data_IF_749365726173
#
_entry.id   IF_749365726173
#
_cell.length_a   1.000
_cell.length_b   1.000
_cell.length_c   1.000
_cell.angle_alpha   90.00
_cell.angle_beta   90.00
_cell.angle_gamma   90.00
#
_symmetry.space_group_name_H-M   'P 1'
#
loop_
_entity.id
_entity.type
_entity.pdbx_description
1 polymer ?
#
# COMPACT_ATOMS: atom_id res chain seq x y z
N UNK A 1 6.93 1.53 22.28
CA UNK A 1 5.86 1.33 22.46
C UNK A 1 5.16 -0.17 21.76
N UNK A 2 4.88 -1.20 22.03
CA UNK A 2 4.39 -2.05 20.91
C UNK A 2 3.14 -1.85 20.39
N UNK A 3 2.94 -1.74 19.21
CA UNK A 3 1.40 -1.76 18.45
C UNK A 3 0.69 -2.91 18.41
N UNK A 4 -0.25 -2.55 19.49
CA UNK A 4 -1.29 -3.75 19.78
C UNK A 4 -1.56 -4.02 18.03
N UNK A 5 -2.15 -5.28 18.00
CA UNK A 5 -2.39 -5.38 16.37
C UNK A 5 -4.16 -5.68 16.35
N UNK A 6 -4.41 -3.87 16.15
CA UNK A 6 -6.27 -3.97 16.50
C UNK A 6 -6.55 -4.74 14.94
N UNK A 7 -7.66 -5.37 15.23
CA UNK A 7 -8.61 -5.83 13.93
C UNK A 7 -9.32 -4.82 13.49
N UNK A 8 -9.18 -5.08 12.10
CA UNK A 8 -9.79 -3.71 11.03
C UNK A 8 -10.64 -3.88 11.35
N UNK A 9 -11.58 -2.52 11.27
CA UNK A 9 -12.83 -2.16 11.61
C UNK A 9 -14.08 -2.58 10.81
N UNK A 10 -13.64 -3.50 9.73
CA UNK A 10 -14.68 -4.32 8.69
C UNK A 10 -14.24 -5.53 8.07
N UNK A 11 -13.85 -6.42 9.53
CA UNK A 11 -13.00 -7.48 9.01
C UNK A 11 -13.88 -8.60 8.43
N UNK A 12 -15.11 -8.54 8.69
CA UNK A 12 -15.89 -9.39 7.92
C UNK A 12 -16.13 -9.06 6.26
N UNK A 13 -15.94 -7.75 6.19
CA UNK A 13 -16.59 -7.60 4.79
C UNK A 13 -14.98 -7.44 3.82
N UNK A 14 -13.95 -6.81 4.44
CA UNK A 14 -12.70 -7.14 3.81
C UNK A 14 -12.08 -8.73 3.68
N UNK A 15 -12.40 -9.51 4.25
CA UNK A 15 -12.34 -11.01 4.05
C UNK A 15 -12.86 -11.49 2.46
N UNK A 16 -13.97 -10.37 1.95
CA UNK A 16 -14.30 -10.72 1.07
C UNK A 16 -13.59 -10.17 -0.39
N UNK A 17 -12.54 -9.86 0.30
CA UNK A 17 -11.41 -9.86 -1.03
C UNK A 17 -10.47 -10.52 -1.07
N UNK A 18 -10.71 -11.76 -0.84
CA UNK A 18 -9.86 -13.07 -0.80
C UNK A 18 -10.75 -13.43 -2.07
N UNK A 19 -12.34 -13.49 -2.13
CA UNK A 19 -13.33 -14.11 -3.36
C UNK A 19 -13.40 -13.45 -4.63
N UNK A 20 -12.45 -12.32 -4.69
CA UNK A 20 -12.17 -11.71 -5.67
C UNK A 20 -11.50 -12.49 -7.20
N UNK A 21 -12.00 -12.80 -8.06
CA UNK A 21 -11.48 -12.90 -9.29
C UNK A 21 -10.11 -12.33 -9.49
N UNK A 22 -9.18 -12.85 -10.59
CA UNK A 22 -8.17 -12.02 -11.10
C UNK A 22 -8.13 -10.40 -11.98
N UNK A 23 -9.00 -10.00 -12.22
CA UNK A 23 -9.37 -9.50 -13.63
C UNK A 23 -10.26 -8.34 -11.71
N UNK A 24 -10.70 -8.34 -10.66
CA UNK A 24 -10.94 -7.56 -10.33
C UNK A 24 -10.32 -7.62 -8.63
N UNK A 25 -9.42 -8.39 -8.91
CA UNK A 25 -7.88 -8.37 -7.66
C UNK A 25 -7.29 -7.23 -8.86
N UNK A 26 -6.96 -7.13 -10.03
CA UNK A 26 -6.32 -6.46 -10.57
C UNK A 26 -6.92 -4.78 -10.79
N UNK A 27 -8.34 -5.01 -10.71
CA UNK A 27 -9.41 -3.01 -10.20
C UNK A 27 -9.08 -2.74 -8.95
N UNK A 28 -8.90 -3.45 -8.15
CA UNK A 28 -9.07 -3.00 -6.46
C UNK A 28 -7.29 -3.19 -6.41
N UNK A 29 -6.53 -3.60 -6.71
CA UNK A 29 -4.79 -3.08 -6.27
C UNK A 29 -4.94 -1.66 -7.16
N UNK A 30 -5.47 -1.35 -8.25
CA UNK A 30 -5.04 -0.05 -9.08
C UNK A 30 -5.75 0.53 -8.39
N UNK A 31 -7.14 0.60 -7.01
CA UNK A 31 -7.89 1.63 -6.56
C UNK A 31 -7.27 1.82 -5.59
N UNK A 32 -6.60 0.75 -5.07
CA UNK A 32 -6.07 1.58 -3.49
C UNK A 32 -4.28 2.15 -3.90
N UNK A 33 -4.09 1.72 -4.68
CA UNK A 33 -2.66 3.14 -5.05
C UNK A 33 -2.84 4.27 -5.12
N UNK A 34 -3.93 3.98 -6.04
CA UNK A 34 -4.37 5.49 -6.19
C UNK A 34 -4.75 6.43 -5.20
N UNK A 35 -5.66 5.71 -4.57
CA UNK A 35 -6.01 6.16 -2.94
C UNK A 35 -5.03 6.72 -1.81
N UNK A 36 -4.07 5.81 -2.33
CA UNK A 36 -2.73 6.54 -1.40
C UNK A 36 -2.28 7.45 -1.70
N UNK A 37 -2.25 7.64 -2.95
CA UNK A 37 -1.67 8.89 -3.35
C UNK A 37 -2.19 10.35 -3.41
N UNK A 38 -3.51 9.88 -3.77
CA UNK A 38 -4.48 10.75 -3.09
C UNK A 38 -4.52 11.16 -1.51
N UNK A 39 -4.31 10.49 -0.60
CA UNK A 39 -4.49 10.24 1.03
C UNK A 39 -3.12 11.18 0.79
N UNK A 40 -1.66 10.63 0.85
CA UNK A 40 -0.67 11.50 0.81
C UNK A 40 -0.50 12.62 0.74
N UNK A 41 -1.50 13.23 -0.56
CA UNK A 41 -1.44 14.16 -1.18
C UNK A 41 -2.21 15.52 -0.02
N UNK A 42 -3.16 14.75 0.66
CA UNK A 42 -3.66 15.07 1.98
C UNK A 42 -3.19 15.61 3.06
N UNK A 43 -2.54 14.19 3.32
CA UNK A 43 -1.97 14.18 4.57
C UNK A 43 -0.32 14.42 4.73
N UNK A 44 0.26 14.05 3.80
CA UNK A 44 1.83 14.06 3.56
C UNK A 44 2.41 14.82 2.30
N UNK A 45 1.55 15.87 2.10
CA UNK A 45 1.96 16.59 0.77
C UNK A 45 3.32 16.59 0.43
N UNK A 46 4.25 16.94 1.58
CA UNK A 46 5.88 16.95 1.76
C UNK A 46 6.55 15.29 1.69
N UNK A 47 5.84 14.54 1.84
CA UNK A 47 6.67 13.32 1.33
C UNK A 47 7.37 12.83 -0.49
N UNK A 48 7.96 12.91 -0.83
CA UNK A 48 8.45 12.09 -2.32
C UNK A 48 8.13 11.21 -2.53
N UNK A 49 7.61 11.05 -3.42
CA UNK A 49 7.42 9.75 -4.69
C UNK A 49 8.04 10.02 -5.82
N UNK A 50 9.36 9.43 -6.10
CA UNK A 50 9.61 9.33 -7.14
C UNK A 50 8.44 9.37 -8.89
N UNK A 51 9.11 10.27 -9.67
CA UNK A 51 8.01 10.79 -10.52
C UNK A 51 7.38 9.48 -11.31
N UNK A 52 8.34 8.77 -11.67
CA UNK A 52 8.22 7.69 -12.33
C UNK A 52 7.19 6.75 -11.89
N UNK A 53 7.08 6.13 -10.51
CA UNK A 53 6.07 5.29 -9.77
C UNK A 53 4.69 6.20 -9.61
N UNK A 54 4.70 7.25 -9.39
CA UNK A 54 3.79 7.92 -9.24
C UNK A 54 2.77 8.05 -10.80
N UNK A 55 3.54 8.16 -11.90
CA UNK A 55 3.52 7.98 -13.52
C UNK A 55 2.97 6.70 -13.36
N UNK A 56 3.47 5.44 -13.30
CA UNK A 56 2.97 3.97 -13.16
C UNK A 56 1.41 3.72 -12.63
N UNK A 57 1.37 4.30 -11.32
CA UNK A 57 0.07 4.25 -10.34
C UNK A 57 -0.88 5.12 -11.57
N UNK A 58 -0.78 5.79 -11.75
CA UNK A 58 -1.74 6.68 -12.36
C UNK A 58 -2.37 6.53 -13.87
N UNK A 59 -1.26 6.04 -14.56
CA UNK A 59 -1.53 5.29 -15.32
C UNK A 59 -2.11 3.89 -15.55
N UNK A 60 -2.07 3.46 -14.55
CA UNK A 60 -2.97 1.69 -14.64
C UNK A 60 -1.42 0.84 -14.92
N UNK A 61 0.05 0.97 -14.54
CA UNK A 61 0.53 0.33 -15.58
C UNK A 61 1.57 -0.50 -14.40
N UNK A 62 1.14 -0.50 -13.34
CA UNK A 62 1.52 -1.36 -11.71
C UNK A 62 2.38 -2.82 -12.35
N UNK A 63 0.92 -3.66 -13.24
CA UNK A 63 1.30 -5.02 -13.44
C UNK A 63 1.97 -4.98 -14.52
N UNK A 64 2.89 -3.94 -15.48
CA UNK A 64 3.60 -3.78 -16.74
C UNK A 64 5.12 -3.79 -16.09
N UNK A 65 5.06 -3.09 -14.81
CA UNK A 65 6.15 -2.66 -14.26
C UNK A 65 6.49 -3.66 -13.28
N UNK A 66 6.71 -5.04 -13.10
CA UNK A 66 7.41 -5.81 -11.19
C UNK A 66 8.17 -5.57 -10.66
N UNK A 67 9.53 -5.55 -11.99
CA UNK A 67 10.97 -5.23 -11.35
C UNK A 67 11.20 -3.93 -10.68
N UNK A 68 10.64 -2.99 -11.10
CA UNK A 68 10.88 -1.69 -11.30
C UNK A 68 10.20 -0.91 -9.78
N UNK A 69 9.34 -1.49 -9.38
CA UNK A 69 8.19 -1.41 -7.93
C UNK A 69 9.01 -1.95 -6.97
N UNK A 70 9.60 -3.52 -7.51
CA UNK A 70 10.47 -4.73 -6.44
C UNK A 70 11.61 -3.45 -5.75
N UNK A 71 12.18 -3.19 -7.15
CA UNK A 71 13.62 -2.37 -6.77
C UNK A 71 13.28 -0.70 -5.88
N UNK A 72 12.22 -0.24 -6.00
CA UNK A 72 12.04 1.30 -5.41
C UNK A 72 11.58 0.65 -3.72
N UNK A 73 10.94 -0.54 -3.81
CA UNK A 73 10.06 -0.93 -2.70
C UNK A 73 11.91 -1.20 -1.66
N UNK A 74 12.69 -1.68 -2.12
CA UNK A 74 13.83 -2.22 -1.19
C UNK A 74 14.60 -0.82 -0.81
N UNK A 75 14.94 0.12 -1.98
CA UNK A 75 15.34 1.42 -1.79
C UNK A 75 14.61 2.22 -1.14
N UNK A 76 12.83 2.12 -0.81
CA UNK A 76 12.44 2.86 0.29
C UNK A 76 12.48 2.02 1.74
N UNK A 77 12.47 0.92 1.97
CA UNK A 77 12.92 0.18 3.22
C UNK A 77 14.13 0.46 3.71
N UNK A 78 15.65 0.29 2.90
CA UNK A 78 16.54 0.89 3.03
C UNK A 78 16.72 2.25 3.85
N UNK A 79 16.15 3.14 2.94
CA UNK A 79 16.23 4.88 3.65
C UNK A 79 15.15 4.73 5.03
N UNK A 80 14.43 4.07 5.03
CA UNK A 80 13.54 3.90 6.25
C UNK A 80 14.11 3.75 7.68
N UNK A 81 14.68 2.72 7.42
CA UNK A 81 15.82 1.45 8.13
C UNK A 81 16.83 2.64 8.52
N UNK A 82 17.27 2.88 7.77
CA UNK A 82 18.74 4.26 8.16
C UNK A 82 18.65 5.53 8.57
N UNK A 83 17.34 5.77 8.46
CA UNK A 83 16.76 6.92 9.49
C UNK A 83 16.53 6.60 10.21
N UNK A 84 15.80 5.31 10.94
CA UNK A 84 14.92 4.78 11.75
C UNK A 84 15.92 4.34 13.32
N UNK A 85 17.51 3.85 12.27
CA UNK A 85 19.02 3.26 13.05
C UNK A 85 19.58 4.39 13.62
N UNK A 86 19.66 6.07 13.09
CA UNK A 86 19.84 7.16 12.86
C UNK A 86 19.03 7.80 14.39
N UNK A 87 18.07 7.02 14.82
CA UNK A 87 17.12 7.50 16.03
C UNK A 87 16.86 9.02 15.53
N UNK A 88 15.98 9.46 14.47
CA UNK A 88 15.59 10.83 13.94
C UNK A 88 14.47 10.92 14.69
N UNK A 89 14.07 11.86 14.77
CA UNK A 89 12.39 12.67 15.09
C UNK A 89 11.44 11.52 14.74
N UNK A 90 10.44 11.19 15.04
CA UNK A 90 9.17 10.62 14.74
C UNK A 90 8.83 11.25 13.52
N UNK A 91 8.39 12.61 13.54
CA UNK A 91 7.54 13.23 12.42
C UNK A 91 8.46 13.20 11.03
N UNK A 92 9.65 12.63 11.26
CA UNK A 92 10.74 12.37 9.80
C UNK A 92 10.63 11.00 9.67
N UNK A 93 10.64 10.12 10.14
CA UNK A 93 10.41 8.75 10.17
C UNK A 93 9.43 8.32 10.19
N UNK A 94 8.22 8.11 10.46
CA UNK A 94 7.07 8.30 10.20
C UNK A 94 6.53 8.59 8.04
N UNK A 95 6.61 9.46 7.86
CA UNK A 95 6.34 10.00 6.80
C UNK A 95 6.97 8.54 5.90
N UNK A 96 8.47 8.62 6.30
CA UNK A 96 9.24 7.72 5.47
C UNK A 96 9.27 6.10 5.85
N UNK A 97 8.54 5.53 6.68
CA UNK A 97 7.38 4.34 7.31
C UNK A 97 6.56 4.24 6.15
N UNK A 98 5.50 5.10 6.08
CA UNK A 98 4.27 4.88 5.22
C UNK A 98 4.89 4.83 3.65
N UNK A 99 5.88 5.43 3.43
CA UNK A 99 6.60 5.53 2.21
C UNK A 99 6.99 3.89 1.80
N UNK A 100 7.72 3.34 2.53
CA UNK A 100 8.15 1.70 2.71
C UNK A 100 7.07 1.03 2.80
N UNK A 101 5.77 1.13 3.18
CA UNK A 101 4.43 0.65 3.50
C UNK A 101 4.29 0.49 2.26
N UNK A 102 4.14 1.21 1.32
CA UNK A 102 3.44 1.78 -0.15
C UNK A 102 4.26 0.90 -0.80
N UNK A 103 5.12 1.60 -0.91
CA UNK A 103 5.90 0.56 -2.01
C UNK A 103 6.36 -1.00 -1.74
N UNK A 104 6.03 -1.64 -0.52
CA UNK A 104 6.41 -2.96 -0.54
C UNK A 104 4.91 -3.55 -0.36
N UNK A 105 3.71 -2.56 -0.98
CA UNK A 105 2.82 -3.16 -0.77
C UNK A 105 2.41 -3.52 -2.56
N UNK A 106 3.15 -2.28 -3.40
CA UNK A 106 3.03 -2.24 -4.40
C UNK A 106 4.44 -3.75 -5.32
N UNK A 107 5.39 -4.09 -4.52
CA UNK A 107 6.02 -5.02 -4.48
C UNK A 107 5.50 -6.46 -5.12
N UNK A 108 4.34 -6.49 -3.97
CA UNK A 108 3.32 -7.78 -4.32
C UNK A 108 2.52 -7.63 -5.21
N UNK A 109 2.15 -6.66 -5.59
CA UNK A 109 0.92 -6.34 -6.79
C UNK A 109 0.55 -7.25 -7.65
N UNK A 110 2.10 -7.70 -8.92
CA UNK A 110 1.81 -8.82 -9.65
C UNK A 110 1.49 -10.02 -9.17
N UNK A 111 1.75 -10.55 -8.18
CA UNK A 111 1.71 -12.04 -7.25
C UNK A 111 0.32 -12.40 -6.67
N UNK A 112 -0.28 -11.03 -6.44
CA UNK A 112 -1.13 -11.32 -5.25
C UNK A 112 -2.27 -11.40 -6.52
N UNK A 113 -2.55 -11.35 -7.80
CA UNK A 113 -3.11 -11.58 -8.89
C UNK A 113 -3.58 -13.33 -9.01
N UNK A 114 -2.54 -14.14 -8.26
CA UNK A 114 -2.87 -15.55 -8.65
C UNK A 114 -2.05 -16.33 -6.98
N UNK A 115 -1.38 -14.90 -6.23
CA UNK A 115 -1.41 -16.18 -4.93
C UNK A 115 -1.77 -15.12 -3.69
N UNK A 116 -2.89 -16.37 -3.11
CA UNK A 116 -3.49 -15.57 -1.91
C UNK A 116 -2.58 -14.87 -1.13
N UNK A 117 -1.74 -15.77 -0.72
CA UNK A 117 -0.43 -15.58 0.29
C UNK A 117 -0.17 -14.10 -0.31
N UNK A 118 0.29 -13.67 -1.38
CA UNK A 118 1.04 -12.47 -1.89
C UNK A 118 -0.07 -11.45 -1.68
N UNK A 119 -1.52 -11.51 -1.85
CA UNK A 119 -2.80 -11.17 -2.05
C UNK A 119 -3.02 -10.38 -0.28
N UNK A 120 -1.97 -11.80 0.73
CA UNK A 120 -2.13 -11.21 2.33
C UNK A 120 -1.06 -10.42 2.49
N UNK A 121 0.02 -10.89 2.32
CA UNK A 121 1.25 -9.32 2.34
C UNK A 121 1.01 -8.14 1.72
N UNK A 122 0.34 -7.56 0.41
CA UNK A 122 0.06 -6.31 -0.36
C UNK A 122 -1.22 -5.77 0.96
N UNK A 123 -2.43 -6.67 1.07
CA UNK A 123 -3.16 -5.93 2.15
C UNK A 123 -2.36 -5.67 3.52
N UNK A 124 -1.56 -6.28 4.36
CA UNK A 124 -1.01 -6.25 5.33
C UNK A 124 0.31 -4.80 5.24
N UNK A 125 1.47 -4.99 4.17
CA UNK A 125 1.43 -3.59 3.34
C UNK A 125 1.07 -2.27 3.84
N UNK A 126 0.33 -2.88 2.92
CA UNK A 126 -0.74 -1.06 3.03
C UNK A 126 -1.56 -1.12 3.81
N UNK A 127 -1.95 -1.92 4.83
CA UNK A 127 -2.53 -1.50 6.09
C UNK A 127 -1.54 -1.17 7.14
N UNK A 128 -0.96 0.15 6.92
CA UNK A 128 -0.33 0.67 8.08
C UNK A 128 -0.29 1.80 9.22
N UNK A 129 -1.73 1.64 9.30
CA UNK A 129 -2.03 2.19 11.01
C UNK A 129 -3.85 2.24 10.91
N UNK A 130 -4.51 1.46 12.02
CA UNK A 130 -5.81 2.39 11.84
C UNK A 130 -5.98 3.77 11.86
N UNK A 131 -4.88 4.64 12.53
CA UNK A 131 -4.51 6.14 12.10
C UNK A 131 -4.88 6.41 10.65
N UNK A 132 -4.49 6.18 9.68
CA UNK A 132 -4.53 6.35 7.81
C UNK A 132 -5.80 6.19 7.97
N UNK A 133 -6.85 5.44 8.44
CA UNK A 133 -8.43 4.84 7.90
C UNK A 133 -8.44 4.24 6.50
N UNK A 134 -7.14 2.98 6.46
CA UNK A 134 -6.98 2.44 5.42
C UNK A 134 -8.07 1.38 5.28
N UNK A 135 -8.99 1.34 6.43
CA UNK A 135 -10.19 -0.01 6.13
C UNK A 135 -10.97 0.98 5.18
N UNK A 136 -11.36 1.96 5.64
CA UNK A 136 -12.36 2.30 5.03
C UNK A 136 -11.94 2.47 3.56
N UNK A 137 -10.85 2.62 2.82
CA UNK A 137 -10.17 3.02 1.28
C UNK A 137 -10.37 1.35 0.69
N UNK A 138 -9.95 0.42 1.78
CA UNK A 138 -10.27 -1.21 1.38
C UNK A 138 -11.86 -1.41 1.02
N UNK A 139 -12.23 -1.27 1.89
CA UNK A 139 -13.95 -1.14 1.58
C UNK A 139 -14.66 -0.35 0.64
N UNK A 140 -14.06 0.38 0.66
CA UNK A 140 -14.77 1.06 -0.69
C UNK A 140 -14.30 0.75 -2.11
N UNK A 141 -12.71 0.61 -2.27
CA UNK A 141 -12.47 -0.22 -3.17
C UNK A 141 -12.96 -1.22 -3.46
N UNK A 142 -13.32 -2.49 -2.49
CA UNK A 142 -13.87 -3.07 -2.69
C UNK A 142 -15.45 -3.24 -3.45
N UNK A 143 -16.24 -2.45 -2.34
CA UNK A 143 -17.29 -2.00 -3.07
C UNK A 143 -17.24 -1.14 -4.78
N UNK A 144 -16.47 -0.86 -5.15
CA UNK A 144 -16.24 -0.14 -6.30
C UNK A 144 -15.87 -1.41 -7.46
N UNK A 145 -15.01 -2.54 -6.88
CA UNK A 145 -15.15 -3.40 -7.80
C UNK A 145 -15.83 -4.78 -7.90
N UNK A 146 -16.60 -4.79 -6.84
CA UNK A 146 -18.38 -5.73 -6.98
C UNK A 146 -19.37 -5.19 -7.76
N UNK A 147 -19.25 -3.95 -7.39
CA UNK A 147 -20.75 -3.35 -8.13
C UNK A 147 -20.18 -3.01 -9.49
#
# INVERSE_FOLDING_TARGET
MFTIVVPPDYAEELQRICTLDASQRKKLISLLALAWLDWKQQHLSALEVAEDIVRIVREQEIFSHPERLRQWAEHMDEMYLEELDADKPYDIVQPLFYRARFAASLSHAQDALTEDKSLDYLLYEYSFSQETGTDHLMLHALHAVRG
#
